data_IF_977852825799
#
_entry.id   IF_977852825799
#
_cell.length_a   1.000
_cell.length_b   1.000
_cell.length_c   1.000
_cell.angle_alpha   90.00
_cell.angle_beta   90.00
_cell.angle_gamma   90.00
#
_symmetry.space_group_name_H-M   'P 1'
#
loop_
_entity.id
_entity.type
_entity.pdbx_description
1 polymer ?
#
# COMPACT_ATOMS: atom_id res chain seq x y z
N UNK A 1 4.73 7.06 20.17
CA UNK A 1 4.83 7.63 18.92
C UNK A 1 4.81 9.08 18.88
N UNK A 2 5.14 9.73 19.71
CA UNK A 2 4.65 11.02 19.53
C UNK A 2 5.02 12.46 18.76
N UNK A 3 6.37 11.96 18.21
CA UNK A 3 6.85 12.75 17.03
C UNK A 3 6.72 12.54 15.93
N UNK A 4 6.04 13.39 15.08
CA UNK A 4 5.88 13.88 13.68
C UNK A 4 6.98 14.86 13.09
N UNK A 5 7.63 14.41 12.13
CA UNK A 5 8.65 15.39 11.44
C UNK A 5 7.63 15.64 10.54
N UNK A 6 7.21 16.87 10.58
CA UNK A 6 6.67 17.80 9.59
C UNK A 6 5.24 17.43 9.31
N UNK A 7 4.46 18.61 8.73
CA UNK A 7 3.03 18.40 9.11
C UNK A 7 2.01 17.62 10.09
N UNK A 8 0.82 18.00 10.53
CA UNK A 8 -0.06 17.77 11.17
C UNK A 8 -1.21 16.68 11.32
N UNK A 9 -1.59 15.79 9.93
CA UNK A 9 -2.17 15.10 9.60
C UNK A 9 -2.70 14.61 10.69
N UNK A 10 -1.34 13.33 11.18
CA UNK A 10 -1.77 12.19 11.91
C UNK A 10 -1.61 12.47 13.73
N UNK A 11 -1.92 14.01 14.22
CA UNK A 11 -2.00 13.97 15.59
C UNK A 11 -3.05 13.84 16.02
N UNK A 12 -4.35 13.92 15.55
CA UNK A 12 -5.48 14.17 15.72
C UNK A 12 -6.16 12.60 16.17
N UNK A 13 -5.31 11.61 15.44
CA UNK A 13 -6.13 9.73 15.34
C UNK A 13 -5.18 9.41 17.07
N UNK A 14 -6.67 9.05 17.65
CA UNK A 14 -6.12 8.23 19.07
C UNK A 14 -4.89 7.12 18.52
N UNK A 15 -4.91 6.57 17.60
CA UNK A 15 -3.65 5.67 17.11
C UNK A 15 -3.39 5.96 15.77
N UNK A 16 -1.84 5.90 16.07
CA UNK A 16 -0.98 6.94 14.54
C UNK A 16 -1.04 5.50 13.73
N UNK A 17 -1.25 6.10 12.15
CA UNK A 17 -1.74 4.92 11.16
C UNK A 17 -0.73 4.18 11.25
N UNK A 18 0.80 5.01 10.99
CA UNK A 18 1.59 4.05 11.16
C UNK A 18 1.53 2.52 12.34
N UNK A 19 1.24 3.21 13.82
CA UNK A 19 1.32 2.21 14.90
C UNK A 19 0.01 0.91 14.34
N UNK A 20 -1.24 1.03 13.75
CA UNK A 20 -1.97 0.25 14.00
C UNK A 20 -1.57 -0.39 12.84
N UNK A 21 -0.60 -0.43 11.49
CA UNK A 21 -0.35 -0.92 10.36
C UNK A 21 0.74 -2.06 10.84
N UNK A 22 1.75 -1.43 12.04
CA UNK A 22 2.84 -2.24 12.44
C UNK A 22 2.12 -3.40 13.47
N UNK A 23 1.26 -2.99 14.12
CA UNK A 23 0.69 -3.85 15.17
C UNK A 23 -0.11 -4.90 14.57
N UNK A 24 -0.45 -4.91 13.63
CA UNK A 24 -1.40 -6.04 13.00
C UNK A 24 -0.54 -6.24 11.88
N UNK A 25 0.76 -6.38 12.15
CA UNK A 25 1.48 -6.79 10.75
C UNK A 25 1.24 -6.86 8.89
N UNK A 26 0.49 -5.90 9.01
CA UNK A 26 -0.32 -4.95 7.79
C UNK A 26 0.93 -4.97 6.86
N UNK A 27 1.11 -5.92 5.01
CA UNK A 27 1.96 -5.52 4.55
C UNK A 27 2.03 -4.06 3.50
N UNK A 28 2.75 -4.07 2.57
CA UNK A 28 3.01 -2.86 2.29
C UNK A 28 1.73 -1.72 2.03
N UNK A 29 1.08 -2.51 0.85
CA UNK A 29 0.08 -2.45 -0.03
C UNK A 29 -1.06 -1.72 0.98
N UNK A 30 -1.37 -2.41 2.00
CA UNK A 30 -2.35 -2.24 2.92
C UNK A 30 -2.23 -1.14 3.78
N UNK A 31 -0.88 -1.07 4.39
CA UNK A 31 -0.85 0.22 5.18
C UNK A 31 -0.34 1.52 4.43
N UNK A 32 -0.16 1.22 2.85
CA UNK A 32 -0.39 2.85 2.28
C UNK A 32 -1.54 3.03 1.85
N UNK A 33 -2.34 2.02 1.94
CA UNK A 33 -3.85 2.47 1.60
C UNK A 33 -4.39 2.91 3.34
N UNK A 34 -3.88 2.45 4.06
CA UNK A 34 -4.26 3.35 5.62
C UNK A 34 -3.95 4.53 6.06
N UNK A 35 -2.41 4.83 5.51
CA UNK A 35 -2.12 6.32 5.82
C UNK A 35 -2.73 7.41 5.02
N UNK A 36 -3.52 6.92 3.64
CA UNK A 36 -3.93 7.61 2.36
C UNK A 36 -5.40 7.87 2.73
N UNK A 37 -6.48 6.78 3.42
CA UNK A 37 -7.89 6.89 3.67
C UNK A 37 -7.73 7.81 4.88
N UNK A 38 -6.40 7.80 5.73
CA UNK A 38 -6.91 8.54 6.87
C UNK A 38 -6.25 10.09 6.70
N UNK A 39 -5.87 10.39 5.37
CA UNK A 39 -5.47 11.73 5.58
C UNK A 39 -5.78 12.21 4.47
N UNK A 40 -6.51 11.80 3.49
CA UNK A 40 -6.74 12.40 2.09
C UNK A 40 -8.08 13.45 2.33
N UNK A 41 -8.82 13.81 3.18
CA UNK A 41 -10.12 15.11 3.48
C UNK A 41 -8.82 15.60 4.70
N UNK A 42 -7.81 15.45 5.01
CA UNK A 42 -6.96 16.57 6.28
C UNK A 42 -6.45 17.59 5.56
N UNK A 43 -5.97 18.17 6.73
CA UNK A 43 -5.20 19.37 6.15
C UNK A 43 -3.51 18.82 5.63
N UNK A 44 -3.24 18.75 4.54
CA UNK A 44 -2.12 18.31 3.69
C UNK A 44 -2.50 16.70 2.33
N UNK A 45 -3.72 16.57 3.12
CA UNK A 45 -4.36 15.53 2.24
C UNK A 45 -4.36 15.92 0.55
N UNK A 46 -4.40 14.86 -0.65
CA UNK A 46 -4.75 15.39 -2.11
C UNK A 46 -6.08 15.17 -2.30
N UNK A 47 -6.77 14.84 -1.27
CA UNK A 47 -8.74 14.87 -1.79
C UNK A 47 -7.98 13.18 -2.95
N UNK A 48 -9.27 13.77 -4.27
CA UNK A 48 -9.10 12.71 -5.31
C UNK A 48 -7.93 11.71 -5.47
N UNK A 49 -7.24 12.43 -5.67
CA UNK A 49 -5.35 12.27 -6.09
C UNK A 49 -4.60 10.81 -5.42
N UNK A 50 -5.23 11.25 -3.73
CA UNK A 50 -4.88 9.97 -3.06
C UNK A 50 -6.11 8.71 -2.90
N UNK A 51 -7.81 9.08 -2.96
CA UNK A 51 -8.47 7.98 -3.38
C UNK A 51 -7.94 7.61 -4.42
N UNK A 52 -7.41 8.07 -5.76
CA UNK A 52 -6.97 7.52 -7.29
C UNK A 52 -5.68 6.31 -6.44
N UNK A 53 -5.20 7.01 -5.92
CA UNK A 53 -3.58 6.16 -5.40
C UNK A 53 -4.17 5.07 -4.75
N UNK A 54 -5.32 4.83 -3.25
CA UNK A 54 -5.80 3.92 -3.32
C UNK A 54 -6.47 2.72 -4.24
N UNK A 55 -7.27 3.44 -5.24
CA UNK A 55 -7.75 2.23 -5.88
C UNK A 55 -6.70 1.53 -6.75
N UNK A 56 -5.42 2.23 -7.17
CA UNK A 56 -4.64 1.61 -7.93
C UNK A 56 -3.63 0.24 -6.64
N UNK A 57 -3.61 1.03 -5.66
CA UNK A 57 -2.89 -0.47 -4.75
C UNK A 57 -3.85 -1.56 -3.94
N UNK A 58 -5.17 -1.23 -4.30
CA UNK A 58 -6.40 -2.39 -4.31
C UNK A 58 -5.67 -3.08 -5.47
N UNK A 59 -5.62 -1.98 -7.00
CA UNK A 59 -5.65 -3.19 -8.02
C UNK A 59 -4.23 -4.04 -8.06
N UNK A 60 -3.67 -3.16 -7.69
CA UNK A 60 -2.23 -4.03 -7.17
C UNK A 60 -2.01 -5.05 -6.47
N UNK A 61 -2.32 -5.04 -5.15
CA UNK A 61 -2.83 -6.37 -4.03
C UNK A 61 -3.68 -7.11 -4.52
N UNK A 62 -4.43 -7.28 -5.45
CA UNK A 62 -5.26 -8.09 -6.65
C UNK A 62 -4.43 -8.61 -7.41
N UNK A 63 -3.85 -8.00 -8.25
CA UNK A 63 -2.90 -8.53 -9.15
C UNK A 63 -1.40 -9.32 -8.29
N UNK A 64 -0.79 -9.18 -7.54
CA UNK A 64 -0.18 -9.85 -6.68
C UNK A 64 -0.82 -10.84 -6.36
N UNK A 65 -2.17 -11.59 -5.13
CA UNK A 65 -2.29 -11.98 -4.45
C UNK A 65 -2.89 -13.00 -5.29
N UNK A 66 -4.01 -12.61 -6.67
CA UNK A 66 -4.73 -13.62 -7.05
C UNK A 66 -4.52 -13.21 -9.00
N UNK A 67 -3.42 -12.65 -9.26
CA UNK A 67 -2.75 -12.69 -10.52
C UNK A 67 -2.20 -14.08 -11.19
N UNK A 68 -2.24 -14.64 -12.22
CA UNK A 68 -1.96 -15.71 -12.69
C UNK A 68 -0.02 -15.36 -12.29
N UNK A 69 0.21 -16.20 -11.61
CA UNK A 69 1.30 -17.22 -11.23
C UNK A 69 2.13 -17.28 -12.78
N UNK A 70 2.72 -16.47 -13.48
CA UNK A 70 3.93 -16.93 -14.44
C UNK A 70 4.53 -17.68 -14.25
N UNK A 71 4.42 -19.61 -14.52
CA UNK A 71 5.42 -20.29 -14.66
C UNK A 71 6.50 -19.60 -15.31
N UNK A 72 7.52 -19.92 -14.47
CA UNK A 72 8.99 -19.49 -15.12
C UNK A 72 9.28 -21.04 -15.96
N UNK A 73 9.08 -21.70 -16.91
CA UNK A 73 9.21 -22.64 -17.76
C UNK A 73 10.55 -22.38 -18.40
N UNK A 74 11.65 -22.53 -17.90
CA UNK A 74 12.79 -22.67 -18.98
C UNK A 74 12.53 -23.03 -20.09
N UNK A 75 12.64 -22.79 -21.39
CA UNK A 75 12.52 -23.48 -22.50
C UNK A 75 13.64 -24.48 -22.73
N UNK A 76 13.81 -25.36 -22.61
CA UNK A 76 14.23 -26.05 -22.75
C UNK A 76 14.80 -26.67 -24.42
N UNK A 77 15.48 -26.15 -24.60
CA UNK A 77 16.13 -25.80 -25.92
C UNK A 77 16.57 -27.50 -26.73
N UNK A 78 15.58 -27.61 -27.23
CA UNK A 78 16.19 -28.84 -28.28
C UNK A 78 17.31 -29.01 -28.89
N UNK A 79 18.66 -29.09 -28.02
CA UNK A 79 19.87 -29.20 -28.80
C UNK A 79 19.52 -30.20 -30.23
N UNK A 80 20.69 -29.50 -31.09
CA UNK A 80 20.53 -30.24 -33.00
C UNK A 80 21.02 -31.74 -33.12
N UNK A 81 19.89 -32.34 -33.77
CA UNK A 81 20.12 -33.40 -34.32
C UNK A 81 21.14 -34.05 -35.08
#
# INVERSE_FOLDING_TARGET
MERQIGGTHYMMFEIQPVEFIVKNELGFLPGCIIKRICRYDRLGGKGREDLEKIKHEVDLLIELTYGPQKSDRPDKDPGPA
#
